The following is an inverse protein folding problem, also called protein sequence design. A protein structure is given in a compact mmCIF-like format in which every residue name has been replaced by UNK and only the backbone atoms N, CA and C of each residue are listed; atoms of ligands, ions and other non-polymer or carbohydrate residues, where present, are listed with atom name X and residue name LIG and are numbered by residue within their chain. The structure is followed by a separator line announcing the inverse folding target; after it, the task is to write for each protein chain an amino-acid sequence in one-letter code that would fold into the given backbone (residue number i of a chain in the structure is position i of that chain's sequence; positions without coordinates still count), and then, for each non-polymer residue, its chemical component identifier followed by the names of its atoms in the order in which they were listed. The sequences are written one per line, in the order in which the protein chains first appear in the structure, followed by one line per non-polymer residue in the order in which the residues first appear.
data_IF_681699953576
#
_entry.id   IF_681699953576
#
_cell.length_a   1.000
_cell.length_b   1.000
_cell.length_c   1.000
_cell.angle_alpha   90.00
_cell.angle_beta   90.00
_cell.angle_gamma   90.00
#
_symmetry.space_group_name_H-M   'P 1'
#
loop_
_entity.id
_entity.type
_entity.pdbx_description
1 polymer ?
#
# COMPACT_ATOMS: atom_id res chain seq x y z
N UNK A 1 -4.97 54.42 -17.29
CA UNK A 1 -4.37 53.13 -17.63
C UNK A 1 -3.24 52.87 -16.13
N UNK A 2 -3.65 51.95 -15.29
CA UNK A 2 -3.17 51.17 -14.26
C UNK A 2 -3.91 49.70 -13.80
N UNK A 3 -3.04 48.72 -14.61
CA UNK A 3 -3.91 47.47 -14.24
C UNK A 3 -3.32 47.16 -12.49
N UNK A 4 -4.93 46.31 -12.43
CA UNK A 4 -4.48 45.87 -10.91
C UNK A 4 -4.77 44.16 -11.28
N UNK A 5 -2.99 44.26 -10.88
CA UNK A 5 -3.05 42.47 -11.19
C UNK A 5 -3.33 41.52 -9.90
N UNK A 6 -4.68 40.83 -9.92
CA UNK A 6 -4.78 39.43 -9.08
C UNK A 6 -3.65 38.85 -8.65
N UNK A 7 -2.89 39.20 -8.02
CA UNK A 7 -2.07 37.78 -7.60
C UNK A 7 -2.73 36.59 -6.73
N UNK A 8 -3.18 35.33 -7.58
CA UNK A 8 -3.40 34.24 -7.07
C UNK A 8 -2.34 33.58 -6.49
N UNK A 9 -2.17 34.34 -5.15
CA UNK A 9 -1.17 33.20 -4.28
C UNK A 9 -1.82 31.63 -4.76
N UNK A 10 -0.99 30.57 -4.95
CA UNK A 10 -0.78 29.18 -4.81
C UNK A 10 -1.40 28.60 -3.45
N UNK A 11 -2.49 28.24 -3.43
CA UNK A 11 -3.00 27.35 -2.33
C UNK A 11 -1.46 26.70 -1.96
N UNK A 12 -1.24 26.75 -0.46
CA UNK A 12 -0.29 25.64 0.03
C UNK A 12 -0.64 24.44 0.59
N UNK A 13 -1.90 23.39 -0.50
CA UNK A 13 -2.41 22.23 0.05
C UNK A 13 -1.26 21.23 -0.35
N UNK A 14 -0.95 21.36 1.15
CA UNK A 14 0.02 19.94 1.39
C UNK A 14 0.72 20.33 2.89
N UNK A 15 -0.27 20.31 3.91
CA UNK A 15 0.52 19.96 4.88
C UNK A 15 1.77 19.03 5.23
N UNK A 16 2.97 20.02 6.06
CA UNK A 16 3.88 19.06 6.19
C UNK A 16 3.22 18.55 7.10
N UNK A 17 3.04 17.63 7.46
CA UNK A 17 2.68 17.18 9.06
C UNK A 17 4.27 16.34 9.07
N UNK A 18 4.34 17.49 10.24
CA UNK A 18 5.86 17.11 11.44
C UNK A 18 6.29 15.53 11.46
N UNK A 19 7.50 15.33 11.21
CA UNK A 19 8.03 14.16 11.87
C UNK A 19 7.61 13.82 13.52
N UNK A 20 6.12 13.24 12.97
CA UNK A 20 6.52 11.88 14.26
C UNK A 20 7.40 10.85 13.97
N UNK A 21 8.47 10.59 14.74
CA UNK A 21 9.61 9.50 14.28
C UNK A 21 8.91 8.37 13.39
N UNK A 22 9.15 8.27 12.19
CA UNK A 22 8.60 7.09 10.99
C UNK A 22 9.77 6.13 11.75
N UNK A 23 8.69 5.11 12.34
CA UNK A 23 9.51 4.43 13.04
C UNK A 23 9.83 2.90 11.92
N UNK A 24 11.62 3.08 11.85
CA UNK A 24 12.16 2.81 10.34
C UNK A 24 12.09 1.15 10.68
N UNK A 25 11.36 0.70 11.01
CA UNK A 25 10.71 -0.37 11.12
C UNK A 25 9.86 -0.99 10.12
N UNK A 26 8.70 -0.18 9.90
CA UNK A 26 8.01 -0.07 9.42
C UNK A 26 8.05 0.56 7.94
N UNK A 27 9.40 1.00 7.61
CA UNK A 27 9.42 1.94 6.41
C UNK A 27 9.85 0.76 5.36
N UNK A 28 9.40 0.53 4.43
CA UNK A 28 9.35 0.52 3.23
C UNK A 28 11.35 0.51 2.74
N UNK A 29 12.27 -0.86 2.37
CA UNK A 29 13.23 -0.49 2.32
C UNK A 29 13.61 -0.40 0.56
N UNK A 30 12.71 -0.08 -0.21
CA UNK A 30 12.99 -0.30 -1.26
C UNK A 30 12.31 0.95 -2.13
N UNK A 31 10.84 1.31 -1.65
CA UNK A 31 10.12 3.29 -1.24
C UNK A 31 10.57 3.81 -0.22
N UNK A 32 10.30 5.38 -0.41
CA UNK A 32 10.38 5.96 1.59
C UNK A 32 8.78 5.63 1.91
N UNK A 33 7.81 4.74 1.43
CA UNK A 33 6.80 4.87 1.96
C UNK A 33 6.36 4.22 3.46
N UNK A 34 5.95 4.64 4.52
CA UNK A 34 6.02 4.49 5.52
C UNK A 34 4.49 3.50 6.08
N UNK A 35 4.41 2.44 6.45
CA UNK A 35 3.21 1.81 6.23
C UNK A 35 2.30 1.54 7.88
N UNK A 36 2.86 2.27 8.73
CA UNK A 36 2.73 2.11 9.82
C UNK A 36 3.04 1.02 11.32
N UNK A 37 2.52 -0.15 9.99
CA UNK A 37 2.73 -1.74 10.79
C UNK A 37 4.21 -2.83 9.76
N UNK A 38 4.55 -3.67 10.50
CA UNK A 38 5.03 -4.56 9.86
C UNK A 38 4.05 -5.39 8.88
N UNK A 39 3.20 -5.82 8.97
CA UNK A 39 2.41 -6.52 7.95
C UNK A 39 1.96 -5.34 6.96
N UNK A 40 1.17 -4.14 7.19
CA UNK A 40 1.21 -3.32 6.03
C UNK A 40 2.29 -3.22 5.25
N UNK A 41 3.28 -2.96 5.67
CA UNK A 41 4.96 -2.46 5.10
C UNK A 41 5.18 -4.13 4.08
N UNK A 42 5.06 -5.24 4.33
CA UNK A 42 5.19 -6.55 3.77
C UNK A 42 3.80 -6.69 2.66
N UNK A 43 2.83 -6.15 2.90
CA UNK A 43 1.44 -6.13 2.10
C UNK A 43 2.05 -5.20 1.26
N UNK A 44 2.58 -4.00 1.20
CA UNK A 44 2.60 -2.79 0.28
C UNK A 44 4.06 -3.77 -0.35
N UNK A 45 5.12 -3.89 -0.14
CA UNK A 45 6.57 -4.77 -0.59
C UNK A 45 5.55 -5.78 -1.65
N UNK A 46 4.84 -6.57 -1.30
CA UNK A 46 4.31 -7.81 -2.00
C UNK A 46 3.57 -7.22 -3.25
N UNK A 47 2.56 -5.85 -3.03
CA UNK A 47 2.46 -5.12 -4.02
C UNK A 47 3.11 -4.42 -4.85
N UNK A 48 3.95 -3.74 -4.48
CA UNK A 48 4.75 -2.66 -5.12
C UNK A 48 5.43 -3.50 -5.71
N UNK A 49 6.63 -4.18 -5.02
CA UNK A 49 8.00 -4.48 -5.26
C UNK A 49 7.70 -6.15 -4.81
N UNK A 50 7.32 -6.53 -5.87
CA UNK A 50 6.79 -8.46 -5.91
C UNK A 50 8.63 -8.89 -5.59
N UNK A 51 9.48 -8.50 -6.60
CA UNK A 51 10.58 -8.89 -7.14
C UNK A 51 11.77 -9.19 -5.51
N UNK A 52 11.56 -7.71 -4.81
CA UNK A 52 12.16 -7.49 -3.68
C UNK A 52 11.72 -8.73 -2.25
N UNK A 53 10.40 -8.77 -2.27
CA UNK A 53 9.35 -9.69 -1.35
C UNK A 53 10.15 -11.14 -1.43
N UNK A 54 10.05 -11.36 -2.50
CA UNK A 54 10.44 -13.03 -3.24
C UNK A 54 11.90 -13.02 -3.14
N UNK A 55 12.73 -12.13 -3.12
CA UNK A 55 14.36 -12.68 -2.79
C UNK A 55 14.90 -12.27 -1.62
N UNK A 56 14.30 -11.54 -0.93
CA UNK A 56 14.21 -11.07 0.43
C UNK A 56 13.33 -12.28 1.46
N UNK A 57 13.10 -12.72 1.21
CA UNK A 57 11.51 -14.36 1.48
C UNK A 57 11.01 -13.63 2.45
N UNK A 58 9.88 -12.28 2.28
CA UNK A 58 9.24 -11.59 3.01
C UNK A 58 7.76 -12.56 2.83
N UNK A 59 7.43 -12.63 4.30
CA UNK A 59 5.91 -13.24 4.54
C UNK A 59 4.89 -12.94 3.57
N UNK A 60 4.22 -13.44 2.70
CA UNK A 60 3.18 -13.15 2.00
C UNK A 60 1.73 -13.65 3.25
N UNK A 61 0.79 -12.38 3.34
CA UNK A 61 -0.73 -12.68 4.02
C UNK A 61 -1.58 -13.20 2.94
N UNK A 62 -1.01 -13.31 1.51
CA UNK A 62 -1.76 -14.08 0.61
C UNK A 62 -2.48 -15.68 0.43
N UNK A 63 -3.19 -15.63 0.96
CA UNK A 63 -3.96 -17.08 0.67
C UNK A 63 -4.65 -17.20 -0.91
N UNK A 64 -4.19 -18.80 -1.26
CA UNK A 64 -5.35 -18.83 -2.28
C UNK A 64 -6.60 -19.46 -2.49
N UNK A 65 -7.37 -19.19 -3.12
CA UNK A 65 -8.96 -19.54 -2.95
C UNK A 65 -8.52 -21.21 -3.35
N UNK A 66 -9.87 -21.68 -2.51
CA UNK A 66 -9.68 -23.18 -1.85
C UNK A 66 -10.77 -24.02 -2.90
N UNK A 67 -10.85 -23.14 -4.22
CA UNK A 67 -11.59 -23.37 -5.20
C UNK A 67 -11.24 -24.09 -6.53
N UNK A 68 -11.17 -25.40 -7.28
CA UNK A 68 -10.41 -26.16 -7.85
C UNK A 68 -10.68 -25.13 -8.85
N UNK A 69 -9.32 -24.79 -9.65
CA UNK A 69 -8.93 -24.22 -10.89
C UNK A 69 -9.38 -22.39 -10.86
N UNK A 70 -9.71 -22.20 -9.00
CA UNK A 70 -9.44 -20.68 -9.38
C UNK A 70 -7.97 -20.43 -9.05
N UNK A 71 -7.49 -18.94 -9.53
CA UNK A 71 -5.86 -18.64 -9.70
C UNK A 71 -5.60 -17.39 -8.33
N UNK A 72 -6.80 -16.73 -8.03
CA UNK A 72 -7.23 -16.01 -7.35
C UNK A 72 -6.47 -16.22 -5.73
N UNK A 73 -5.71 -14.97 -5.35
CA UNK A 73 -4.41 -15.45 -4.12
C UNK A 73 -4.95 -13.58 -3.76
N UNK A 74 -5.72 -14.17 -2.62
CA UNK A 74 -6.17 -12.65 -1.47
C UNK A 74 -5.77 -12.72 -0.34
N UNK A 75 -6.25 -12.28 0.32
CA UNK A 75 -5.78 -11.81 1.98
C UNK A 75 -6.89 -13.00 2.44
N UNK A 76 -6.53 -13.26 3.79
CA UNK A 76 -7.30 -14.31 4.24
C UNK A 76 -9.52 -13.56 4.72
N UNK A 77 -9.05 -12.70 4.98
CA UNK A 77 -11.10 -11.81 5.04
C UNK A 77 -11.03 -12.10 3.51
N UNK A 78 -10.80 -11.78 2.38
CA UNK A 78 -11.12 -11.25 0.67
C UNK A 78 -11.31 -12.52 0.41
N UNK A 79 -10.25 -13.82 1.02
CA UNK A 79 -10.55 -15.46 -0.09
C UNK A 79 -11.65 -15.82 0.00
N UNK A 80 -12.45 -16.02 1.34
CA UNK A 80 -13.70 -16.49 1.45
C UNK A 80 -14.99 -15.65 0.73
N UNK A 81 -14.51 -13.85 1.13
CA UNK A 81 -15.61 -12.90 0.06
C UNK A 81 -15.59 -13.16 -1.38
N UNK A 82 -14.65 -13.70 -1.94
CA UNK A 82 -14.27 -13.50 -3.54
C UNK A 82 -15.08 -15.12 -3.85
N UNK A 83 -14.73 -16.19 -3.14
CA UNK A 83 -15.52 -17.50 -2.78
C UNK A 83 -16.94 -17.66 -2.98
N UNK A 84 -17.50 -16.59 -2.36
CA UNK A 84 -19.20 -16.48 -2.19
C UNK A 84 -19.76 -15.85 -3.50
N UNK A 85 -18.61 -14.81 -4.46
CA UNK A 85 -18.77 -13.95 -5.29
C UNK A 85 -18.89 -14.45 -5.82
N UNK A 86 -17.88 -15.75 -6.39
CA UNK A 86 -17.27 -16.40 -8.01
C UNK A 86 -17.65 -17.15 -8.03
N UNK A 87 -17.66 -18.03 -7.03
CA UNK A 87 -18.05 -19.45 -6.53
C UNK A 87 -19.35 -20.09 -6.48
N UNK A 88 -20.33 -19.15 -5.68
CA UNK A 88 -21.42 -19.84 -5.24
C UNK A 88 -22.32 -19.54 -5.93
#
# INVERSE_FOLDING_TARGET
MEHVLYSTAPNPSSGRKQSRFLNPKFQCPVCNDNCGETRARNRHIWTDHREYAEQNNIPSEQEACPFPGCRYRGRKDNVPRHYKTQHS
#
